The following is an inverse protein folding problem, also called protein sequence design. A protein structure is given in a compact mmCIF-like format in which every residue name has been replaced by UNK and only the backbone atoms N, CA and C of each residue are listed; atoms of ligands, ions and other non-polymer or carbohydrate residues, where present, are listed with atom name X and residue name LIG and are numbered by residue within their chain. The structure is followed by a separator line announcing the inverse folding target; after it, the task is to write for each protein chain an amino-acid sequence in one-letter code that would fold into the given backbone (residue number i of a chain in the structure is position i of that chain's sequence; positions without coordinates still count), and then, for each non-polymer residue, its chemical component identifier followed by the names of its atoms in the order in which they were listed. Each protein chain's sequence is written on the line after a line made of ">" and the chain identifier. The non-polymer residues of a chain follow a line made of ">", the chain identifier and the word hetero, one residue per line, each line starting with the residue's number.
data_IF_556546645370
#
_entry.id   IF_556546645370
#
_cell.length_a   1.000
_cell.length_b   1.000
_cell.length_c   1.000
_cell.angle_alpha   90.00
_cell.angle_beta   90.00
_cell.angle_gamma   90.00
#
_symmetry.space_group_name_H-M   'P 1'
#
loop_
_entity.id
_entity.type
_entity.pdbx_description
1 polymer ?
#
# COMPACT_ATOMS: atom_id res chain seq x y z
N UNK A 1 -22.15 -18.22 0.83
CA UNK A 1 -22.98 -17.19 0.93
C UNK A 1 -22.95 -15.71 1.23
N UNK A 2 -22.54 -14.65 -0.01
CA UNK A 2 -22.50 -13.13 0.11
C UNK A 2 -24.12 -13.14 -0.19
N UNK A 3 -24.86 -12.78 0.88
CA UNK A 3 -26.18 -12.27 0.15
C UNK A 3 -25.92 -10.88 0.18
N UNK A 4 -26.66 -10.58 -1.19
CA UNK A 4 -27.02 -8.72 -1.78
C UNK A 4 -26.92 -8.35 -0.61
N UNK A 5 -26.36 -7.50 0.10
CA UNK A 5 -26.02 -5.87 0.94
C UNK A 5 -26.99 -5.10 0.13
N UNK A 6 -28.19 -4.57 0.64
CA UNK A 6 -28.66 -3.63 -0.08
C UNK A 6 -27.47 -2.25 0.07
N UNK A 7 -27.41 -2.17 -1.44
CA UNK A 7 -26.38 -1.31 -1.79
C UNK A 7 -26.63 0.11 -1.09
N UNK A 8 -27.85 0.80 -0.62
CA UNK A 8 -27.81 1.96 0.08
C UNK A 8 -27.73 1.76 1.47
N UNK A 9 -27.52 0.55 1.95
CA UNK A 9 -26.83 -0.22 3.30
C UNK A 9 -25.39 -0.06 3.49
N UNK A 10 -24.96 -0.55 2.17
CA UNK A 10 -23.68 -0.37 2.09
C UNK A 10 -22.75 1.00 2.12
N UNK A 11 -23.35 2.02 1.62
CA UNK A 11 -23.39 3.41 1.56
C UNK A 11 -23.68 4.46 3.19
N UNK A 12 -23.86 3.08 3.86
CA UNK A 12 -24.53 3.93 5.05
C UNK A 12 -23.07 3.51 5.83
N UNK A 13 -22.33 3.02 6.01
CA UNK A 13 -21.39 2.23 6.87
C UNK A 13 -20.26 3.48 7.23
N UNK A 14 -19.88 3.53 8.73
CA UNK A 14 -18.66 4.32 8.86
C UNK A 14 -17.36 3.72 8.11
N UNK A 15 -17.07 3.19 7.87
CA UNK A 15 -15.40 3.30 6.98
C UNK A 15 -15.65 3.61 5.71
N UNK A 16 -17.41 3.76 4.47
CA UNK A 16 -17.54 4.86 3.58
C UNK A 16 -17.92 5.91 3.74
N UNK A 17 -18.62 6.42 4.85
CA UNK A 17 -18.73 7.52 5.23
C UNK A 17 -16.89 8.40 5.56
N UNK A 18 -16.04 7.69 5.85
CA UNK A 18 -14.49 8.15 6.28
C UNK A 18 -14.03 8.55 4.53
N UNK A 19 -13.89 7.17 3.86
CA UNK A 19 -13.80 7.50 2.66
C UNK A 19 -13.97 8.37 1.98
N UNK A 20 -15.09 8.77 1.78
CA UNK A 20 -15.81 10.09 1.01
C UNK A 20 -15.04 11.53 2.01
N UNK A 21 -15.26 11.38 3.16
CA UNK A 21 -14.85 12.84 4.02
C UNK A 21 -13.25 12.62 3.84
N UNK A 22 -12.35 11.66 3.40
CA UNK A 22 -11.04 11.78 3.34
C UNK A 22 -10.92 12.03 2.11
N UNK A 23 -11.45 11.29 0.63
CA UNK A 23 -11.12 11.70 -0.55
C UNK A 23 -10.74 13.22 -0.52
N UNK A 24 -11.56 14.16 0.35
CA UNK A 24 -11.76 15.67 0.00
C UNK A 24 -10.74 15.97 0.65
N UNK A 25 -9.92 15.62 1.74
CA UNK A 25 -9.07 15.91 2.77
C UNK A 25 -9.07 17.39 3.17
N UNK A 26 -7.94 17.41 1.89
CA UNK A 26 -7.13 19.28 2.86
C UNK A 26 -6.95 19.30 3.76
N UNK A 27 -5.19 19.64 4.09
CA UNK A 27 -4.77 20.15 5.15
C UNK A 27 -5.11 21.32 5.59
N UNK A 28 -5.06 21.74 6.97
CA UNK A 28 -5.81 23.13 7.32
C UNK A 28 -4.61 24.20 6.31
N UNK A 29 -5.03 25.34 6.36
CA UNK A 29 -4.28 26.38 6.20
C UNK A 29 -3.92 26.83 7.70
N UNK A 30 -3.09 26.87 8.17
CA UNK A 30 -2.82 27.52 9.72
C UNK A 30 -3.45 28.91 9.57
N UNK A 31 -4.29 28.71 10.66
CA UNK A 31 -5.31 29.56 11.05
C UNK A 31 -6.79 28.88 11.19
N UNK A 32 -6.99 28.55 12.59
CA UNK A 32 -8.22 28.39 13.41
C UNK A 32 -9.31 27.77 13.02
N UNK A 33 -9.33 26.86 12.22
CA UNK A 33 -10.21 25.70 12.07
C UNK A 33 -9.76 24.70 12.89
N UNK A 34 -10.49 23.97 13.88
CA UNK A 34 -10.48 22.91 14.38
C UNK A 34 -11.42 21.14 13.07
N UNK A 35 -10.47 20.58 12.97
CA UNK A 35 -10.61 19.63 12.27
C UNK A 35 -10.05 18.55 12.47
N UNK A 36 -10.68 17.11 12.39
CA UNK A 36 -9.84 16.19 13.13
C UNK A 36 -8.29 15.66 13.08
N UNK A 37 -7.96 16.24 13.85
CA UNK A 37 -6.00 15.45 13.45
C UNK A 37 -6.04 14.38 13.25
N UNK A 38 -5.22 13.91 12.24
CA UNK A 38 -4.71 13.01 11.39
C UNK A 38 -3.84 12.56 12.29
N UNK A 39 -3.43 11.24 12.90
CA UNK A 39 -2.63 10.74 13.61
C UNK A 39 -1.30 10.66 12.37
N UNK A 40 -0.26 10.02 12.70
CA UNK A 40 1.32 10.00 12.65
C UNK A 40 1.15 8.62 12.67
N UNK A 41 1.63 7.41 11.44
CA UNK A 41 1.57 6.47 11.46
C UNK A 41 2.67 5.97 12.12
N UNK A 42 2.60 5.01 13.90
CA UNK A 42 3.77 4.94 14.34
C UNK A 42 4.59 3.96 13.15
N UNK A 43 5.78 4.37 12.91
CA UNK A 43 6.52 3.15 12.14
C UNK A 43 7.73 2.75 12.57
N UNK A 44 8.10 1.79 13.34
CA UNK A 44 9.65 1.28 13.59
C UNK A 44 10.52 1.70 12.70
N UNK A 45 11.08 2.79 12.96
CA UNK A 45 11.95 3.30 12.02
C UNK A 45 13.21 3.36 12.57
N UNK A 46 14.10 2.58 11.56
CA UNK A 46 15.65 2.77 11.38
C UNK A 46 16.21 2.82 10.07
N UNK A 47 15.81 3.84 9.65
CA UNK A 47 16.82 4.31 8.23
C UNK A 47 17.32 3.12 7.71
N UNK A 48 16.96 2.55 6.70
CA UNK A 48 18.28 1.88 5.08
C UNK A 48 17.19 2.03 3.97
N UNK A 49 18.21 2.57 3.09
CA UNK A 49 17.60 3.07 1.55
C UNK A 49 19.04 2.75 1.09
N UNK A 50 19.76 1.63 0.93
CA UNK A 50 20.86 1.88 0.07
C UNK A 50 20.40 0.25 -0.67
N UNK A 51 20.67 1.07 -2.03
CA UNK A 51 20.42 0.22 -3.53
C UNK A 51 19.09 0.11 -4.03
N UNK A 52 18.77 1.65 -4.90
CA UNK A 52 17.79 1.66 -5.81
C UNK A 52 18.13 1.08 -6.96
N UNK A 53 19.24 0.58 -7.12
CA UNK A 53 19.82 -0.19 -8.32
C UNK A 53 19.58 -1.36 -9.40
N UNK A 54 18.15 -1.97 -8.91
CA UNK A 54 17.81 -3.24 -9.63
C UNK A 54 16.39 -2.45 -9.90
N UNK A 55 15.88 -1.52 -10.48
CA UNK A 55 14.93 -1.53 -11.95
C UNK A 55 15.45 -0.50 -13.14
N UNK A 56 16.00 -1.63 -13.83
CA UNK A 56 16.24 -1.44 -15.24
C UNK A 56 15.04 -1.36 -15.97
N UNK A 57 13.62 -0.71 -16.76
CA UNK A 57 13.25 -1.02 -17.48
C UNK A 57 13.73 -1.64 -19.04
N UNK A 58 13.66 -2.58 -18.98
CA UNK A 58 13.83 -2.64 -20.49
C UNK A 58 12.93 -3.05 -21.72
N UNK A 59 12.45 -1.80 -22.10
CA UNK A 59 11.64 -1.76 -23.33
C UNK A 59 11.09 -0.13 -23.19
N UNK A 60 10.92 0.34 -24.62
CA UNK A 60 10.06 1.71 -24.71
C UNK A 60 8.91 1.82 -24.52
N UNK A 61 8.15 2.13 -24.21
CA UNK A 61 6.54 3.01 -24.35
C UNK A 61 6.02 3.59 -25.59
N UNK A 62 4.05 3.24 -26.36
CA UNK A 62 4.15 4.18 -27.04
C UNK A 62 3.02 5.06 -26.14
N UNK A 63 2.30 5.99 -26.84
CA UNK A 63 1.50 7.21 -25.73
C UNK A 63 -0.05 6.44 -26.13
N UNK A 64 -0.39 6.64 -25.24
CA UNK A 64 -2.20 6.93 -25.39
C UNK A 64 -2.73 5.34 -25.24
N UNK A 65 -3.88 5.21 -23.79
CA UNK A 65 -5.09 5.60 -24.16
C UNK A 65 -5.83 4.57 -22.45
N UNK A 66 -6.61 5.32 -22.33
CA UNK A 66 -7.52 4.71 -21.22
C UNK A 66 -7.46 3.65 -20.52
N UNK A 67 -8.14 3.75 -19.29
CA UNK A 67 -8.60 2.48 -18.43
C UNK A 67 -8.39 1.25 -18.47
N UNK A 68 -7.94 0.75 -17.70
CA UNK A 68 -7.46 -1.05 -18.22
C UNK A 68 -6.57 -1.37 -17.30
N UNK A 69 -6.87 -1.93 -16.26
CA UNK A 69 -6.31 -3.21 -15.60
C UNK A 69 -5.11 -3.34 -16.33
N UNK A 70 -3.81 -3.21 -15.90
CA UNK A 70 -2.25 -3.68 -16.19
C UNK A 70 -2.43 -4.81 -15.69
N UNK A 71 -1.92 -6.19 -16.65
CA UNK A 71 -1.65 -7.19 -16.46
C UNK A 71 -0.10 -7.49 -16.37
N UNK A 72 0.90 -7.54 -15.42
CA UNK A 72 1.91 -8.27 -15.91
C UNK A 72 3.25 -7.44 -14.90
N UNK A 73 3.22 -7.83 -13.56
CA UNK A 73 4.34 -7.67 -12.76
C UNK A 73 4.46 -8.96 -11.78
N UNK A 74 5.18 -10.21 -13.34
CA UNK A 74 4.70 -11.40 -12.30
C UNK A 74 5.66 -11.31 -10.81
N UNK A 75 5.19 -11.05 -9.33
CA UNK A 75 5.76 -11.41 -8.08
C UNK A 75 5.92 -13.24 -7.97
N UNK A 76 6.43 -14.05 -6.98
CA UNK A 76 6.44 -15.23 -7.00
C UNK A 76 4.93 -15.26 -6.31
N UNK A 77 4.76 -16.32 -6.84
CA UNK A 77 3.14 -16.65 -6.28
C UNK A 77 2.25 -15.46 -7.58
N UNK A 78 1.65 -15.57 -8.69
CA UNK A 78 0.66 -14.79 -9.14
C UNK A 78 -0.38 -15.23 -8.63
N UNK A 79 -1.29 -14.22 -7.86
CA UNK A 79 -2.49 -13.97 -6.94
C UNK A 79 -3.41 -13.93 -8.82
N UNK A 80 -4.93 -15.17 -8.96
CA UNK A 80 -5.55 -15.14 -9.72
C UNK A 80 -6.86 -14.59 -9.46
N UNK A 81 -6.95 -13.30 -10.33
CA UNK A 81 -8.11 -11.97 -9.82
C UNK A 81 -9.49 -12.72 -10.47
N UNK A 82 -9.13 -13.67 -10.98
CA UNK A 82 -10.78 -14.21 -11.61
C UNK A 82 -10.81 -16.06 -11.37
N UNK A 83 -11.73 -15.87 -10.59
CA UNK A 83 -12.46 -17.37 -9.80
C UNK A 83 -11.93 -17.28 -8.31
N UNK A 84 -11.71 -18.38 -7.98
CA UNK A 84 -11.44 -18.57 -6.38
C UNK A 84 -9.99 -17.79 -6.40
N UNK A 85 -10.54 -16.83 -5.63
CA UNK A 85 -9.27 -15.61 -4.96
C UNK A 85 -8.27 -16.39 -3.69
N UNK A 86 -7.09 -17.02 -4.77
CA UNK A 86 -5.97 -17.61 -4.43
C UNK A 86 -4.85 -17.61 -5.22
N UNK A 87 -3.63 -17.81 -4.09
CA UNK A 87 -2.23 -17.93 -4.82
C UNK A 87 -2.20 -19.60 -5.60
N UNK A 88 -1.44 -19.24 -6.90
CA UNK A 88 -0.97 -20.57 -7.55
C UNK A 88 0.34 -20.36 -8.09
N UNK A 89 0.91 -21.09 -7.37
CA UNK A 89 2.24 -21.96 -7.48
C UNK A 89 2.93 -22.67 -8.76
N UNK A 90 1.75 -22.77 -8.69
CA UNK A 90 2.34 -23.53 -10.85
C UNK A 90 1.77 -22.61 -11.87
N UNK A 91 1.20 -21.39 -11.61
CA UNK A 91 1.98 -19.93 -12.54
C UNK A 91 3.50 -19.70 -12.12
N UNK A 92 3.80 -19.20 -13.51
CA UNK A 92 5.20 -18.82 -13.94
C UNK A 92 5.31 -17.50 -12.95
N UNK A 93 6.53 -17.11 -12.20
CA UNK A 93 6.58 -16.74 -10.84
C UNK A 93 8.43 -16.27 -10.74
N UNK A 94 8.22 -14.88 -10.83
CA UNK A 94 9.85 -14.66 -10.28
C UNK A 94 10.01 -14.53 -8.43
N UNK A 95 11.17 -14.34 -8.11
CA UNK A 95 11.80 -14.31 -7.14
C UNK A 95 11.59 -12.70 -6.70
N UNK A 96 11.21 -12.64 -5.49
CA UNK A 96 10.90 -10.93 -5.19
C UNK A 96 12.88 -10.73 -4.68
N UNK A 97 12.87 -9.58 -5.33
CA UNK A 97 14.25 -8.91 -4.93
C UNK A 97 14.76 -8.93 -3.64
N UNK A 98 16.22 -9.32 -3.67
CA UNK A 98 16.74 -9.96 -2.52
C UNK A 98 16.74 -8.58 -1.28
N UNK A 99 17.05 -7.27 -1.94
CA UNK A 99 16.95 -6.52 -0.53
C UNK A 99 15.43 -6.15 -0.36
N UNK A 100 14.71 -6.20 -1.04
CA UNK A 100 13.19 -6.11 -0.43
C UNK A 100 13.14 -7.24 0.58
N UNK A 101 13.45 -8.67 -0.25
CA UNK A 101 12.71 -9.56 0.70
C UNK A 101 13.50 -9.45 2.10
N UNK A 102 14.91 -9.24 2.58
CA UNK A 102 15.49 -8.67 3.38
C UNK A 102 14.87 -7.68 4.45
N UNK A 103 14.15 -6.39 3.57
CA UNK A 103 13.87 -5.57 4.42
C UNK A 103 12.52 -6.18 5.32
N UNK A 104 11.68 -6.90 4.36
CA UNK A 104 10.32 -7.38 4.92
C UNK A 104 10.31 -8.47 6.49
N UNK A 105 12.04 -9.14 5.68
CA UNK A 105 12.08 -10.06 6.97
C UNK A 105 12.28 -9.61 8.11
N UNK A 106 13.39 -8.64 8.00
CA UNK A 106 13.45 -7.49 9.61
C UNK A 106 12.39 -7.05 9.75
N UNK A 107 11.64 -6.37 9.38
CA UNK A 107 10.18 -5.86 9.67
C UNK A 107 9.27 -6.40 10.06
N UNK A 108 9.31 -8.04 9.68
CA UNK A 108 8.34 -8.43 10.20
C UNK A 108 9.03 -9.28 11.71
N UNK A 109 10.23 -9.22 12.66
CA UNK A 109 10.56 -9.89 13.33
C UNK A 109 9.72 -9.52 14.77
N UNK A 110 9.44 -8.28 14.87
CA UNK A 110 8.35 -7.43 15.69
C UNK A 110 6.93 -8.80 16.04
N UNK A 111 6.41 -8.95 14.91
CA UNK A 111 5.26 -9.95 14.64
C UNK A 111 5.54 -11.47 14.31
N UNK A 112 6.66 -11.91 14.47
CA UNK A 112 6.82 -13.53 14.61
C UNK A 112 7.10 -13.71 15.46
N UNK A 113 6.18 -15.64 15.66
CA UNK A 113 6.69 -16.19 16.90
C UNK A 113 8.50 -16.33 16.95
N UNK A 114 8.55 -16.49 18.52
CA UNK A 114 10.03 -16.57 18.56
C UNK A 114 10.65 -17.89 17.98
N UNK A 115 12.04 -17.87 17.70
CA UNK A 115 12.55 -18.53 16.40
C UNK A 115 11.87 -19.00 15.32
N UNK A 116 10.97 -18.17 14.58
CA UNK A 116 10.55 -18.27 13.03
C UNK A 116 10.78 -17.50 12.39
N UNK A 117 11.27 -17.42 11.36
CA UNK A 117 11.79 -16.41 10.14
C UNK A 117 10.13 -16.00 8.99
N UNK A 118 9.61 -14.94 8.75
CA UNK A 118 9.05 -14.80 8.16
C UNK A 118 9.97 -15.35 6.23
N UNK A 119 8.56 -15.87 5.71
CA UNK A 119 8.66 -16.05 4.38
C UNK A 119 8.38 -14.95 3.49
N UNK A 120 9.57 -14.01 2.91
CA UNK A 120 8.50 -13.19 1.36
C UNK A 120 8.31 -14.37 0.52
N UNK A 121 7.05 -15.04 0.37
CA UNK A 121 6.64 -15.69 -0.77
C UNK A 121 6.01 -15.12 -1.46
N UNK A 122 4.95 -13.94 -1.56
CA UNK A 122 4.43 -13.33 -2.20
C UNK A 122 4.55 -11.44 -2.43
N UNK A 123 4.28 -10.74 -3.44
CA UNK A 123 4.49 -9.23 -2.96
C UNK A 123 3.13 -8.83 -4.16
N UNK A 124 2.66 -8.10 -3.95
CA UNK A 124 1.67 -7.12 -4.71
C UNK A 124 2.04 -5.88 -4.80
N UNK A 125 2.27 -5.40 -6.07
CA UNK A 125 2.95 -3.61 -6.02
C UNK A 125 1.41 -2.93 -6.92
N UNK A 126 0.95 -1.98 -5.59
CA UNK A 126 0.10 -0.97 -6.28
C UNK A 126 0.33 0.05 -6.65
N UNK A 127 0.58 0.77 -8.07
CA UNK A 127 0.73 1.34 -8.67
C UNK A 127 -0.37 2.76 -8.65
N UNK A 128 -0.63 4.00 -8.31
CA UNK A 128 -1.27 5.20 -7.94
C UNK A 128 -1.07 6.25 -8.64
N UNK A 129 -1.63 6.59 -9.09
CA UNK A 129 -2.17 8.00 -9.86
C UNK A 129 -2.18 9.04 -8.81
N UNK A 130 -2.77 10.56 -8.86
CA UNK A 130 -3.62 11.41 -8.44
C UNK A 130 -5.06 11.09 -8.20
N UNK A 131 -5.81 10.23 -8.98
CA UNK A 131 -7.03 10.41 -8.75
C UNK A 131 -7.81 8.44 -8.16
N UNK A 132 -6.94 7.87 -8.23
CA UNK A 132 -6.86 6.81 -7.55
C UNK A 132 -7.19 6.72 -5.95
N UNK A 133 -7.91 5.36 -5.81
CA UNK A 133 -8.59 5.18 -4.62
C UNK A 133 -8.03 3.56 -3.87
N UNK A 134 -8.38 3.16 -3.08
CA UNK A 134 -8.27 1.84 -2.64
C UNK A 134 -9.12 2.14 -1.44
N UNK A 135 -10.60 1.16 -1.70
CA UNK A 135 -11.67 1.04 -0.85
C UNK A 135 -12.07 0.07 0.18
N UNK A 136 -12.17 0.49 0.74
CA UNK A 136 -12.34 -0.55 1.92
C UNK A 136 -12.47 -2.15 1.85
N UNK A 137 -11.27 -2.88 1.82
CA UNK A 137 -11.43 -4.45 2.11
C UNK A 137 -10.36 -5.02 2.92
N UNK A 138 -10.34 -5.70 3.14
CA UNK A 138 -9.17 -7.14 4.03
C UNK A 138 -8.43 -7.95 2.93
N UNK A 139 -7.27 -7.82 3.41
CA UNK A 139 -6.67 -9.13 2.67
C UNK A 139 -6.65 -10.52 3.42
N UNK A 140 -7.65 -11.43 2.50
CA UNK A 140 -8.08 -12.70 2.72
C UNK A 140 -7.81 -13.73 1.90
N UNK A 141 -6.63 -13.70 1.37
CA UNK A 141 -6.22 -14.41 0.19
C UNK A 141 -4.95 -15.57 1.18
N UNK A 142 -4.31 -15.30 1.93
CA UNK A 142 -3.31 -16.15 2.39
C UNK A 142 -4.25 -17.49 3.27
N UNK A 143 -3.65 -18.63 2.99
CA UNK A 143 -3.63 -19.49 4.13
C UNK A 143 -3.51 -19.51 5.49
N UNK A 144 -2.64 -19.01 6.09
CA UNK A 144 -2.24 -18.71 6.69
C UNK A 144 -2.29 -17.02 7.67
N UNK A 145 -3.26 -16.77 8.50
CA UNK A 145 -3.43 -15.34 8.57
C UNK A 145 -2.56 -14.92 10.27
N UNK A 146 -1.65 -16.07 10.87
CA UNK A 146 -0.87 -15.40 11.78
C UNK A 146 0.60 -14.51 11.29
N UNK A 147 0.53 -14.80 10.20
CA UNK A 147 1.48 -14.13 9.40
C UNK A 147 1.64 -12.61 9.22
N UNK A 148 2.51 -11.84 9.21
CA UNK A 148 2.19 -10.52 9.09
C UNK A 148 2.17 -10.37 7.25
N UNK A 149 1.40 -8.96 7.34
CA UNK A 149 1.62 -8.33 6.11
C UNK A 149 2.93 -6.95 5.95
N UNK A 150 3.53 -7.08 5.35
CA UNK A 150 4.72 -6.08 5.08
C UNK A 150 4.60 -4.96 4.35
N UNK A 151 3.79 -4.19 4.48
CA UNK A 151 3.41 -2.86 3.41
C UNK A 151 4.42 -1.85 3.32
N UNK A 152 5.09 -2.03 1.84
CA UNK A 152 6.06 -0.32 2.23
C UNK A 152 5.53 0.72 1.10
N UNK A 153 5.83 1.80 1.67
CA UNK A 153 5.55 2.93 1.01
C UNK A 153 6.26 4.28 -0.08
N UNK A 154 5.73 4.51 -0.93
CA UNK A 154 7.44 5.22 -2.02
C UNK A 154 6.23 6.39 -2.43
N UNK A 155 6.76 7.85 -2.58
CA UNK A 155 6.34 8.62 -3.30
C UNK A 155 5.47 9.38 -2.26
N UNK A 156 4.39 10.13 -2.97
CA UNK A 156 3.56 10.42 -2.73
C UNK A 156 2.62 10.74 -1.57
N UNK A 157 2.92 11.27 -0.41
CA UNK A 157 2.05 11.23 1.14
C UNK A 157 0.46 10.35 0.63
N UNK A 158 0.03 9.41 1.16
CA UNK A 158 -1.55 9.22 1.31
C UNK A 158 -2.20 9.49 2.99
N UNK A 159 -3.31 9.14 2.43
CA UNK A 159 -4.21 8.80 3.79
C UNK A 159 -4.39 7.16 3.61
N UNK A 160 -4.21 7.13 4.68
CA UNK A 160 -4.72 5.41 5.26
C UNK A 160 -5.37 5.39 6.07
N UNK A 161 -6.67 4.46 6.04
CA UNK A 161 -7.31 3.88 7.03
C UNK A 161 -7.45 2.67 7.58
N UNK A 162 -7.07 2.84 9.11
CA UNK A 162 -7.58 1.69 9.65
C UNK A 162 -8.72 1.34 10.10
N UNK A 163 -9.42 0.63 9.82
CA UNK A 163 -10.98 0.30 10.37
C UNK A 163 -10.97 -1.22 11.51
N UNK A 164 -12.23 -1.51 11.64
CA UNK A 164 -12.21 -2.52 12.48
C UNK A 164 -12.55 -3.89 11.79
N UNK A 165 -13.47 -5.33 12.43
CA UNK A 165 -13.50 -6.03 11.67
C UNK A 165 -14.65 -6.16 11.26
N UNK A 166 -15.74 -5.03 11.32
CA UNK A 166 -17.19 -4.88 10.44
C UNK A 166 -16.63 -3.54 9.41
N UNK A 167 -17.14 -3.28 8.72
CA UNK A 167 -17.33 -1.86 8.15
C UNK A 167 -17.82 -0.62 8.58
N UNK A 168 -18.63 -0.94 9.85
CA UNK A 168 -19.81 0.18 11.13
C UNK A 168 -18.97 0.23 11.58
N UNK A 169 -17.53 -0.24 12.34
CA UNK A 169 -16.74 0.67 12.91
C UNK A 169 -15.73 2.10 12.41
N UNK A 170 -15.98 3.14 13.04
CA UNK A 170 -15.27 4.10 12.47
C UNK A 170 -13.66 3.88 12.46
N UNK A 171 -13.40 4.05 11.10
CA UNK A 171 -11.47 3.98 10.93
C UNK A 171 -10.55 5.19 11.59
N UNK A 172 -9.58 4.80 12.32
CA UNK A 172 -8.44 5.79 12.21
C UNK A 172 -7.66 5.95 10.88
N UNK A 173 -7.58 7.12 10.55
CA UNK A 173 -7.19 7.95 9.62
C UNK A 173 -5.66 8.33 9.77
N UNK A 174 -4.50 7.55 9.19
CA UNK A 174 -3.03 8.34 9.61
C UNK A 174 -2.68 8.57 8.09
N UNK A 175 -1.74 9.50 8.21
CA UNK A 175 -0.67 9.73 6.97
C UNK A 175 0.27 8.89 6.73
N UNK A 176 0.57 8.26 5.58
CA UNK A 176 1.91 7.41 5.40
C UNK A 176 2.50 7.84 3.73
N UNK A 177 3.96 8.55 4.49
CA UNK A 177 4.72 9.09 3.64
C UNK A 177 5.43 8.03 3.00
N UNK A 178 6.35 8.55 1.93
CA UNK A 178 7.59 8.03 1.57
C UNK A 178 8.54 7.29 2.53
N UNK A 179 8.59 6.17 2.58
CA UNK A 179 9.88 5.27 3.40
C UNK A 179 8.58 4.82 4.76
N UNK A 180 7.42 5.41 4.87
CA UNK A 180 6.56 4.59 6.27
C UNK A 180 6.59 2.63 5.25
N UNK A 181 6.71 2.20 6.06
CA UNK A 181 6.18 0.51 6.48
C UNK A 181 5.13 0.54 7.67
N UNK A 182 3.84 -0.01 6.88
CA UNK A 182 2.64 -0.78 7.93
C UNK A 182 3.04 -2.01 8.09
N UNK A 183 3.18 -2.67 9.40
CA UNK A 183 3.55 -3.85 9.62
C UNK A 183 1.99 -4.61 10.24
N UNK A 184 1.10 -5.53 9.35
CA UNK A 184 -0.42 -6.04 9.66
C UNK A 184 0.12 -6.86 10.61
N UNK A 185 -0.42 -7.18 11.57
CA UNK A 185 -0.13 -8.71 12.55
C UNK A 185 -0.74 -8.77 13.16
N UNK A 186 -1.44 -9.96 13.81
CA UNK A 186 -2.17 -10.46 14.45
C UNK A 186 -3.91 -9.82 13.97
N UNK A 187 -4.43 -9.01 15.14
CA UNK A 187 -6.22 -8.33 15.06
C UNK A 187 -6.15 -7.93 13.65
N UNK A 188 -5.18 -7.09 13.44
CA UNK A 188 -4.84 -6.07 12.46
C UNK A 188 -5.23 -6.78 11.38
N UNK A 189 -4.94 -7.80 10.93
CA UNK A 189 -5.03 -8.62 9.61
C UNK A 189 -6.34 -8.88 9.17
N UNK A 190 -7.31 -8.67 10.48
CA UNK A 190 -8.69 -9.14 9.94
C UNK A 190 -9.64 -7.79 9.88
N UNK A 191 -9.06 -7.03 9.51
CA UNK A 191 -9.22 -5.33 10.30
C UNK A 191 -9.43 -4.56 8.52
N UNK A 192 -10.66 -4.15 8.36
CA UNK A 192 -10.86 -3.50 6.93
C UNK A 192 -10.10 -1.84 7.03
N UNK A 193 -9.38 -1.63 5.60
CA UNK A 193 -8.33 -0.81 5.91
C UNK A 193 -8.55 -0.79 4.13
N UNK A 194 -8.14 0.64 3.88
CA UNK A 194 -8.08 1.32 2.61
C UNK A 194 -7.43 2.72 2.47
N UNK A 195 -7.09 3.04 1.34
CA UNK A 195 -6.34 4.56 0.77
C UNK A 195 -7.39 5.17 -0.07
N UNK A 196 -7.98 6.12 0.90
CA UNK A 196 -8.99 7.01 -0.43
C UNK A 196 -8.38 8.24 -0.52
N UNK A 197 -7.04 8.67 -0.41
CA UNK A 197 -6.76 9.89 -0.78
C UNK A 197 -5.08 9.79 -1.22
N UNK A 198 -4.62 10.21 -2.09
CA UNK A 198 -3.28 10.61 -2.58
C UNK A 198 -2.77 12.00 -2.57
N UNK A 199 -2.02 12.61 -1.94
CA UNK A 199 -1.68 13.96 -2.07
C UNK A 199 -0.83 14.28 -3.49
N UNK A 200 -0.91 14.40 -4.49
CA UNK A 200 0.15 14.78 -6.10
C UNK A 200 0.23 16.28 -5.66
N UNK A 201 -0.79 17.05 -5.26
CA UNK A 201 -0.41 18.73 -5.11
C UNK A 201 1.20 18.87 -4.37
N UNK A 202 1.98 19.36 -5.62
CA UNK A 202 3.51 19.76 -5.02
C UNK A 202 3.48 20.47 -3.80
N UNK A 203 2.75 21.24 -3.08
CA UNK A 203 3.23 21.89 -2.05
C UNK A 203 2.83 20.55 -1.26
N UNK A 204 1.97 19.23 -0.84
CA UNK A 204 1.41 17.99 -0.01
C UNK A 204 2.30 16.84 -0.70
N UNK A 205 2.83 16.46 -1.57
CA UNK A 205 3.49 15.42 -1.53
C UNK A 205 4.33 14.97 -0.51
N UNK A 206 5.16 16.06 0.01
CA UNK A 206 6.60 15.44 0.89
C UNK A 206 7.34 14.39 0.32
N UNK A 207 7.77 14.94 -0.68
CA UNK A 207 8.28 13.55 -1.38
C UNK A 207 10.41 14.25 -1.15
N UNK A 208 10.15 15.56 -0.50
CA UNK A 208 11.52 16.18 -0.69
C UNK A 208 13.16 15.36 -0.19
N UNK A 209 12.99 14.79 0.83
CA UNK A 209 13.59 13.62 1.12
C UNK A 209 14.03 12.34 0.23
N UNK A 210 13.26 12.03 -0.46
CA UNK A 210 13.11 10.80 -1.89
C UNK A 210 13.63 11.64 -2.81
N UNK A 211 13.31 12.36 -3.27
CA UNK A 211 14.09 13.38 -4.74
C UNK A 211 15.44 13.46 -4.13
N UNK A 212 16.10 14.09 -3.01
CA UNK A 212 17.38 14.04 -2.66
C UNK A 212 18.46 12.93 -2.86
N UNK A 213 17.33 11.81 -2.71
CA UNK A 213 18.36 10.54 -2.82
C UNK A 213 18.31 9.98 -4.35
N UNK A 214 17.30 10.63 -5.14
CA UNK A 214 17.40 9.96 -6.74
C UNK A 214 17.89 11.19 -7.58
N UNK A 215 19.07 11.82 -7.15
CA UNK A 215 19.27 12.58 -8.35
C UNK A 215 20.58 12.51 -9.13
N UNK A 216 20.53 11.22 -9.82
CA UNK A 216 21.55 10.69 -10.43
C UNK A 216 20.84 10.83 -11.79
N UNK A 217 21.62 11.07 -12.84
CA UNK A 217 21.18 11.56 -14.43
C UNK A 217 19.89 10.47 -14.56
N UNK A 218 20.34 9.18 -14.49
CA UNK A 218 19.47 7.75 -14.38
C UNK A 218 18.36 8.04 -13.74
N UNK A 219 18.08 8.53 -12.83
CA UNK A 219 16.74 8.72 -11.97
C UNK A 219 15.83 9.48 -12.74
N UNK A 220 16.14 10.13 -13.36
CA UNK A 220 15.00 11.57 -14.58
C UNK A 220 13.67 11.09 -14.78
N UNK A 221 13.50 9.43 -14.92
CA UNK A 221 12.43 9.04 -15.36
C UNK A 221 11.51 8.56 -13.78
N UNK A 222 12.48 8.37 -12.98
CA UNK A 222 11.41 7.52 -11.74
C UNK A 222 11.43 8.82 -10.73
N UNK A 223 11.91 10.00 -10.65
CA UNK A 223 11.79 11.32 -10.40
C UNK A 223 10.62 11.82 -10.58
N UNK A 224 10.43 12.13 -11.69
CA UNK A 224 9.16 12.32 -12.67
C UNK A 224 8.34 11.43 -12.67
N UNK A 225 7.98 10.14 -12.80
CA UNK A 225 7.53 9.23 -12.04
C UNK A 225 6.73 9.84 -10.90
N UNK A 226 7.52 9.58 -10.01
CA UNK A 226 7.09 9.66 -8.03
C UNK A 226 6.46 11.07 -7.75
N UNK A 227 6.80 12.23 -8.59
CA UNK A 227 5.85 13.48 -8.07
C UNK A 227 5.01 13.20 -7.82
N UNK A 228 4.08 12.64 -9.14
CA UNK A 228 2.87 12.49 -9.47
C UNK A 228 1.48 10.94 -9.23
N UNK A 229 2.59 10.50 -8.70
CA UNK A 229 2.50 9.05 -8.08
C UNK A 229 2.88 8.11 -6.58
N UNK A 230 2.39 6.99 -6.34
CA UNK A 230 2.74 6.67 -5.13
C UNK A 230 2.49 5.04 -5.84
N UNK A 231 3.85 4.34 -4.56
CA UNK A 231 4.13 2.76 -4.80
C UNK A 231 3.68 2.53 -3.53
N UNK A 232 2.94 1.06 -3.45
CA UNK A 232 2.77 0.59 -2.30
C UNK A 232 2.70 -1.13 -2.72
N UNK A 233 4.18 -1.31 -1.70
CA UNK A 233 4.26 -2.81 -2.28
C UNK A 233 4.34 -3.98 -0.69
N UNK A 234 3.35 -4.21 -1.33
CA UNK A 234 2.77 -5.30 0.24
C UNK A 234 3.25 -6.83 0.01
N UNK A 235 4.28 -7.08 0.83
CA UNK A 235 5.01 -8.60 0.80
C UNK A 235 4.10 -9.24 1.72
N UNK A 236 4.12 -10.83 1.65
CA UNK A 236 3.31 -11.68 1.82
C UNK A 236 3.80 -13.16 2.36
N UNK A 237 3.67 -13.76 3.21
CA UNK A 237 4.04 -15.54 3.74
C UNK A 237 2.87 -15.89 2.92
N UNK A 238 2.59 -16.91 2.11
CA UNK A 238 1.30 -17.41 1.55
C UNK A 238 1.45 -19.17 2.60
N UNK A 239 1.83 -19.47 2.82
CA UNK A 239 2.15 -21.25 2.92
C UNK A 239 2.98 -21.09 4.64
#
# INVERSE_FOLDING_TARGET
>A
MYGASDPAAAERTAFRRAEKQYKRYKPAKLKGASRPALREAAVTSRRWLTSTRCLRPTGSCPPGSAGATAPGSTAPCSASWTGRRNYDVSLPHKKIPDALASLAKNMAIPAMPFGEEFKPEAAIVNYYGPSDMLGGHVDDMEADWTKPIVSISLGCKCIFLLGGKTRDEVPTAMFLRSGDIVLMAGEARERFHGVPRIFTESNQQEISALVSQLSGEDDCFILDYIKNSRININIRQVY
#
